data_IF_533496434953
#
_entry.id   IF_533496434953
#
_cell.length_a   1.000
_cell.length_b   1.000
_cell.length_c   1.000
_cell.angle_alpha   90.00
_cell.angle_beta   90.00
_cell.angle_gamma   90.00
#
_symmetry.space_group_name_H-M   'P 1'
#
loop_
_entity.id
_entity.type
_entity.pdbx_description
1 polymer ?
#
# COMPACT_ATOMS: atom_id res chain seq x y z
N UNK A 1 20.83 -20.70 22.43
CA UNK A 1 20.61 -20.09 21.60
C UNK A 1 19.82 -18.83 21.66
N UNK A 2 19.76 -17.77 21.59
CA UNK A 2 19.07 -16.27 21.99
C UNK A 2 17.58 -16.55 21.54
N UNK A 3 16.85 -16.11 21.39
CA UNK A 3 15.23 -16.35 21.08
C UNK A 3 15.68 -15.32 20.06
N UNK A 4 15.44 -15.32 19.22
CA UNK A 4 15.20 -13.96 18.04
C UNK A 4 13.57 -13.52 18.05
N UNK A 5 13.59 -12.14 17.85
CA UNK A 5 12.72 -11.85 17.77
C UNK A 5 12.34 -10.92 16.03
N UNK A 6 11.15 -11.19 15.96
CA UNK A 6 10.93 -10.91 14.52
C UNK A 6 9.67 -9.57 14.73
N UNK A 7 9.60 -8.08 14.18
CA UNK A 7 8.96 -7.20 14.67
C UNK A 7 7.93 -7.87 13.75
N UNK A 8 6.51 -7.16 13.88
CA UNK A 8 5.24 -6.99 13.73
C UNK A 8 4.55 -5.42 13.86
N UNK A 9 3.74 -5.32 13.07
CA UNK A 9 3.04 -3.99 12.81
C UNK A 9 2.13 -3.71 14.49
N UNK A 10 1.91 -2.70 15.04
CA UNK A 10 1.01 -2.34 16.07
C UNK A 10 -0.75 -2.56 15.29
N UNK A 11 -0.47 -2.25 14.09
CA UNK A 11 -2.02 -1.77 13.26
C UNK A 11 -2.26 -3.34 13.07
N UNK A 12 -1.16 -4.41 12.73
CA UNK A 12 -2.47 -5.71 12.53
C UNK A 12 -2.76 -6.32 13.49
N UNK A 13 -2.66 -5.80 14.89
CA UNK A 13 -3.44 -6.25 16.32
C UNK A 13 -4.57 -5.90 16.24
N UNK A 14 -5.60 -6.86 16.70
CA UNK A 14 -6.66 -6.09 16.31
C UNK A 14 -7.66 -6.29 18.27
N UNK A 15 -8.07 -5.12 18.29
CA UNK A 15 -8.55 -5.18 20.04
C UNK A 15 -9.55 -6.87 20.02
N UNK A 16 -9.75 -7.03 21.32
CA UNK A 16 -10.54 -8.04 21.68
C UNK A 16 -10.30 -9.30 20.43
N UNK A 17 -9.31 -9.79 19.53
CA UNK A 17 -9.13 -11.09 18.78
C UNK A 17 -7.84 -11.70 20.09
N UNK A 18 -7.83 -13.05 20.53
CA UNK A 18 -7.36 -13.61 20.77
C UNK A 18 -6.17 -13.60 20.14
N UNK A 19 -4.88 -13.81 20.83
CA UNK A 19 -3.46 -14.45 20.35
C UNK A 19 -3.18 -15.73 20.10
N UNK A 20 -2.60 -15.56 18.99
CA UNK A 20 -2.24 -17.27 18.82
C UNK A 20 -0.79 -17.27 18.94
N UNK A 21 0.11 -16.43 19.91
CA UNK A 21 1.52 -16.25 20.28
C UNK A 21 1.74 -14.95 20.96
N UNK A 22 2.59 -15.15 21.68
CA UNK A 22 3.27 -14.14 23.10
C UNK A 22 3.42 -12.81 22.01
N UNK A 23 2.95 -11.56 22.86
CA UNK A 23 3.41 -10.14 21.97
C UNK A 23 4.32 -10.05 23.16
N UNK A 24 5.37 -9.49 22.61
CA UNK A 24 6.77 -8.47 23.48
C UNK A 24 6.77 -7.36 22.64
N UNK A 25 7.44 -6.25 23.09
CA UNK A 25 7.71 -5.10 23.09
C UNK A 25 9.09 -4.72 23.42
N UNK A 26 9.68 -3.85 22.76
CA UNK A 26 11.27 -3.43 22.93
C UNK A 26 11.45 -2.28 23.49
N UNK A 27 11.76 -2.57 25.09
CA UNK A 27 12.46 -1.51 25.75
C UNK A 27 13.81 -1.68 26.15
N UNK A 28 14.12 -0.54 25.31
CA UNK A 28 15.75 -0.57 25.59
C UNK A 28 16.38 -1.44 24.47
N UNK A 29 17.09 -2.00 25.23
CA UNK A 29 17.46 -3.84 24.53
C UNK A 29 17.24 -4.84 24.67
N UNK A 30 15.88 -5.16 25.59
CA UNK A 30 15.45 -5.74 25.94
C UNK A 30 14.10 -6.03 25.80
N UNK A 31 13.14 -7.68 24.96
CA UNK A 31 12.56 -7.96 24.39
C UNK A 31 11.40 -8.33 26.23
N UNK A 32 10.28 -7.69 26.31
CA UNK A 32 9.36 -7.58 27.45
C UNK A 32 8.23 -7.98 27.08
N UNK A 33 7.81 -9.42 27.67
CA UNK A 33 6.57 -9.90 27.28
C UNK A 33 5.15 -8.99 27.44
N UNK A 34 4.85 -8.79 26.61
CA UNK A 34 3.28 -7.82 27.04
C UNK A 34 1.70 -8.60 26.75
N UNK A 35 1.93 -9.87 26.05
CA UNK A 35 0.47 -10.57 26.40
C UNK A 35 0.96 -11.62 26.18
N UNK A 36 0.31 -12.81 26.41
CA UNK A 36 0.57 -14.13 26.27
C UNK A 36 -0.22 -15.11 25.39
N UNK A 37 0.00 -15.92 24.30
CA UNK A 37 -0.76 -16.65 23.66
C UNK A 37 -2.25 -16.81 24.78
N UNK A 38 -3.49 -16.57 23.77
CA UNK A 38 -4.65 -16.75 24.52
C UNK A 38 -5.26 -15.53 24.92
N UNK A 39 -4.68 -14.34 24.85
CA UNK A 39 -4.80 -13.26 25.93
C UNK A 39 -4.86 -12.28 24.29
N UNK A 40 -6.50 -11.21 24.62
CA UNK A 40 -6.27 -9.80 23.87
C UNK A 40 -5.72 -8.86 23.87
N UNK A 41 -5.43 -7.98 23.34
CA UNK A 41 -5.45 -6.35 23.51
C UNK A 41 -7.24 -5.92 23.80
N UNK A 42 -6.41 -5.12 24.81
CA UNK A 42 -7.87 -3.98 24.87
C UNK A 42 -7.91 -3.00 24.37
N UNK A 43 -9.06 -2.67 23.67
CA UNK A 43 -9.04 -1.39 22.71
C UNK A 43 -8.40 0.01 23.47
N UNK A 44 -8.21 0.22 24.14
CA UNK A 44 -8.25 1.13 24.87
C UNK A 44 -6.49 1.43 25.40
N UNK A 45 -6.03 0.20 25.56
CA UNK A 45 -4.49 0.18 25.85
C UNK A 45 -3.71 0.15 24.36
N UNK A 46 -4.49 -0.47 23.21
CA UNK A 46 -3.94 -0.34 22.03
C UNK A 46 -3.88 0.96 21.40
N UNK A 47 -5.06 2.27 21.90
CA UNK A 47 -5.15 3.44 21.60
C UNK A 47 -4.23 4.21 22.37
N UNK A 48 -3.71 3.84 23.49
CA UNK A 48 -2.80 4.44 24.56
C UNK A 48 -1.64 4.28 23.49
N UNK A 49 -1.42 3.22 23.12
CA UNK A 49 0.53 2.30 22.55
C UNK A 49 -0.06 3.70 21.01
N UNK A 50 -0.46 3.46 20.35
CA UNK A 50 -0.37 4.27 19.00
C UNK A 50 -0.36 5.53 19.50
N UNK A 51 -0.94 6.16 20.45
CA UNK A 51 -0.59 8.23 20.78
C UNK A 51 0.52 8.02 21.47
N UNK A 52 1.38 6.81 21.63
CA UNK A 52 2.73 7.10 22.58
C UNK A 52 3.69 6.65 21.33
N UNK A 53 3.17 6.45 20.30
CA UNK A 53 4.27 6.28 18.67
C UNK A 53 4.60 5.29 19.17
N UNK A 54 4.11 3.90 19.74
CA UNK A 54 4.54 2.52 19.45
C UNK A 54 3.98 1.96 18.20
N UNK A 55 4.92 1.85 17.11
CA UNK A 55 4.80 1.43 15.70
C UNK A 55 5.10 0.21 15.74
N UNK A 56 5.71 -0.77 16.50
CA UNK A 56 6.01 -2.63 16.55
C UNK A 56 5.80 -2.93 17.64
N UNK A 57 5.37 -4.06 17.52
CA UNK A 57 5.17 -5.42 18.66
C UNK A 57 6.27 -6.09 17.97
N UNK A 58 6.49 -7.39 19.11
CA UNK A 58 7.43 -8.11 18.69
C UNK A 58 6.80 -9.35 19.10
N UNK A 59 7.52 -10.82 18.15
CA UNK A 59 7.01 -12.22 18.46
C UNK A 59 8.33 -13.00 18.44
N UNK A 60 8.50 -13.70 18.93
CA UNK A 60 9.30 -15.41 19.21
C UNK A 60 9.27 -15.22 16.90
N UNK A 61 10.31 -15.27 16.80
CA UNK A 61 10.90 -15.48 15.00
C UNK A 61 10.09 -16.94 14.76
N UNK A 62 9.94 -18.20 15.96
CA UNK A 62 9.38 -19.22 15.35
C UNK A 62 7.83 -19.20 15.55
N UNK A 63 7.52 -18.05 15.62
CA UNK A 63 6.12 -17.81 15.82
C UNK A 63 5.13 -17.24 14.71
N UNK A 64 6.27 -16.95 13.48
CA UNK A 64 5.78 -15.65 12.20
C UNK A 64 4.44 -17.22 11.36
N UNK A 65 4.56 -17.85 11.23
CA UNK A 65 3.51 -18.87 10.82
C UNK A 65 2.41 -19.06 11.26
N UNK A 66 2.35 -18.77 13.06
CA UNK A 66 1.06 -18.00 13.44
C UNK A 66 0.77 -16.82 13.49
N UNK A 67 1.59 -15.85 13.83
CA UNK A 67 0.75 -14.26 12.88
C UNK A 67 0.67 -14.43 11.32
N UNK A 68 1.72 -15.02 10.21
CA UNK A 68 0.78 -15.17 9.22
C UNK A 68 -0.96 -15.35 9.14
N UNK A 69 -0.98 -16.71 9.92
CA UNK A 69 -2.50 -17.13 10.07
C UNK A 69 -3.38 -16.54 10.65
N UNK A 70 -3.24 -15.38 11.70
CA UNK A 70 -3.85 -14.77 12.47
C UNK A 70 -4.21 -13.60 11.52
N UNK A 71 -3.14 -13.17 10.74
CA UNK A 71 -3.66 -11.97 9.72
C UNK A 71 -4.53 -12.66 8.54
N UNK A 72 -4.72 -13.74 8.22
CA UNK A 72 -4.92 -14.31 7.09
C UNK A 72 -6.50 -14.41 7.58
N UNK A 73 -6.86 -14.99 9.05
CA UNK A 73 -7.98 -15.01 9.66
C UNK A 73 -9.34 -13.93 9.64
N UNK A 74 -8.02 -12.61 9.90
CA UNK A 74 -8.33 -11.45 9.61
C UNK A 74 -8.73 -11.02 8.60
N UNK A 75 -8.49 -11.23 7.42
CA UNK A 75 -8.42 -10.54 5.51
C UNK A 75 -9.92 -11.51 5.57
N UNK A 76 -10.02 -12.97 5.82
CA UNK A 76 -11.44 -13.67 5.66
C UNK A 76 -12.43 -12.58 6.06
N UNK A 77 -12.00 -13.00 7.63
CA UNK A 77 -13.29 -12.17 8.29
C UNK A 77 -13.82 -10.64 7.44
N UNK A 78 -12.84 -10.29 7.36
CA UNK A 78 -12.79 -8.56 6.74
C UNK A 78 -13.21 -8.53 5.17
N UNK A 79 -13.77 -9.64 4.98
CA UNK A 79 -13.95 -10.13 3.33
C UNK A 79 -15.28 -10.70 3.64
N UNK A 80 -15.55 -11.54 4.38
CA UNK A 80 -16.54 -12.11 4.81
C UNK A 80 -17.92 -11.31 5.68
N UNK A 81 -17.28 -11.25 6.80
CA UNK A 81 -18.39 -10.59 7.66
C UNK A 81 -19.51 -9.62 7.43
N UNK A 82 -20.36 -9.63 6.95
CA UNK A 82 -21.38 -8.39 6.18
C UNK A 82 -21.52 -7.54 7.74
N UNK A 83 -21.41 -8.04 8.99
CA UNK A 83 -21.75 -6.93 10.53
C UNK A 83 -20.69 -6.16 10.62
N UNK A 84 -19.37 -6.53 10.09
CA UNK A 84 -17.69 -5.81 10.34
C UNK A 84 -18.37 -4.39 10.15
N UNK A 85 -18.12 -3.36 10.70
CA UNK A 85 -18.20 -1.93 10.49
C UNK A 85 -17.07 -1.38 9.35
N UNK A 86 -17.00 -0.70 8.56
CA UNK A 86 -16.00 -0.21 7.18
C UNK A 86 -14.44 0.18 7.90
N UNK A 87 -15.46 0.82 8.74
CA UNK A 87 -13.84 1.28 9.60
C UNK A 87 -13.06 0.41 9.98
N UNK A 88 -13.86 -0.65 11.03
CA UNK A 88 -12.69 -1.75 11.16
C UNK A 88 -12.10 -2.62 10.24
N UNK A 89 -12.49 -2.80 8.74
CA UNK A 89 -12.51 -3.37 7.77
C UNK A 89 -11.63 -3.10 7.38
N UNK A 90 -11.01 -1.60 6.92
CA UNK A 90 -10.55 -0.98 6.44
C UNK A 90 -9.14 -1.20 6.81
N UNK A 91 -8.95 -0.98 8.37
CA UNK A 91 -8.03 -1.10 9.01
C UNK A 91 -7.15 -2.52 9.02
N UNK A 92 -8.48 -3.48 9.02
CA UNK A 92 -7.52 -4.81 8.89
C UNK A 92 -6.94 -4.91 7.10
N UNK A 93 -7.67 -4.32 6.30
CA UNK A 93 -6.84 -4.39 4.91
C UNK A 93 -5.89 -3.58 5.07
N UNK A 94 -5.99 -2.37 4.75
CA UNK A 94 -5.01 -1.75 5.18
C UNK A 94 -4.01 -2.47 6.09
N UNK A 95 -4.06 -2.65 7.15
CA UNK A 95 -2.79 -3.22 8.15
C UNK A 95 -2.15 -4.27 7.43
N UNK A 96 -2.92 -5.36 7.14
CA UNK A 96 -2.18 -6.18 6.17
C UNK A 96 -1.82 -5.70 4.77
N UNK A 97 -2.15 -5.21 4.34
CA UNK A 97 -1.30 -4.63 3.10
C UNK A 97 -0.20 -4.03 3.22
N UNK A 98 -0.16 -3.13 4.21
CA UNK A 98 1.26 -2.83 4.66
C UNK A 98 2.10 -3.73 4.88
N UNK A 99 2.02 -4.43 6.22
CA UNK A 99 2.68 -5.45 6.59
C UNK A 99 3.04 -6.54 5.68
N UNK A 100 2.58 -6.63 4.45
CA UNK A 100 2.91 -7.69 3.51
C UNK A 100 3.71 -7.15 2.44
N UNK A 101 3.88 -5.23 1.85
CA UNK A 101 4.78 -4.37 1.29
C UNK A 101 5.98 -4.45 2.18
N UNK A 102 5.84 -4.36 3.21
CA UNK A 102 7.09 -4.23 3.94
C UNK A 102 8.04 -5.31 4.08
N UNK A 103 7.24 -6.02 4.38
CA UNK A 103 7.77 -7.61 4.06
C UNK A 103 8.41 -8.54 2.87
N UNK A 104 8.10 -7.41 1.68
CA UNK A 104 8.42 -7.57 0.70
C UNK A 104 9.57 -6.60 0.20
N UNK A 105 9.60 -5.37 0.78
CA UNK A 105 10.89 -4.45 0.95
C UNK A 105 11.42 -4.99 1.88
N UNK A 106 11.67 -5.52 3.01
CA UNK A 106 12.84 -6.43 3.54
C UNK A 106 13.13 -7.42 3.21
N UNK A 107 12.49 -8.48 2.71
CA UNK A 107 13.28 -9.63 1.58
C UNK A 107 12.26 -9.93 0.31
N UNK A 108 12.56 -8.85 -0.58
CA UNK A 108 12.16 -8.96 -2.06
C UNK A 108 12.04 -10.83 -2.64
N UNK A 109 12.97 -11.55 -1.84
CA UNK A 109 13.25 -12.84 -2.69
C UNK A 109 12.28 -14.27 -1.95
N UNK A 110 11.36 -13.37 -0.94
CA UNK A 110 10.49 -14.29 -0.28
C UNK A 110 9.16 -14.13 -1.03
N UNK A 111 9.22 -15.60 -1.36
CA UNK A 111 7.60 -16.06 -1.92
C UNK A 111 6.30 -16.02 -0.99
N UNK A 112 7.33 -16.62 0.76
CA UNK A 112 5.70 -16.21 1.45
C UNK A 112 5.70 -14.60 1.35
N UNK A 113 6.16 -13.58 1.10
CA UNK A 113 5.71 -12.19 1.36
C UNK A 113 5.34 -12.10 0.24
N UNK A 114 5.30 -12.60 -1.26
CA UNK A 114 4.94 -12.00 -2.19
C UNK A 114 3.37 -12.92 -2.32
N UNK A 115 2.72 -14.27 -1.61
CA UNK A 115 1.58 -14.52 -1.84
C UNK A 115 1.07 -13.54 -0.34
N UNK A 116 1.70 -13.24 0.74
CA UNK A 116 1.08 -12.80 1.55
C UNK A 116 0.41 -10.89 0.89
N UNK A 117 1.02 -10.44 -0.21
CA UNK A 117 0.91 -9.48 -0.80
C UNK A 117 -0.17 -9.65 -2.03
N UNK A 118 -0.25 -10.90 -2.53
CA UNK A 118 -1.30 -11.36 -3.34
C UNK A 118 -2.64 -11.63 -2.53
N UNK A 119 -2.68 -11.95 -1.32
CA UNK A 119 -3.90 -11.96 -0.51
C UNK A 119 -4.56 -10.68 -0.10
N UNK A 120 -3.32 -9.91 0.17
CA UNK A 120 -4.18 -8.36 0.48
C UNK A 120 -4.40 -7.59 -0.47
N UNK A 121 -3.97 -8.05 -1.54
CA UNK A 121 -4.57 -7.40 -2.83
C UNK A 121 -5.68 -8.07 -3.41
N UNK A 122 -6.16 -9.18 -3.38
CA UNK A 122 -7.67 -9.71 -3.15
C UNK A 122 -8.31 -9.56 -2.46
N UNK A 123 -7.94 -9.23 -1.02
CA UNK A 123 -9.08 -8.45 -0.13
C UNK A 123 -9.22 -7.44 -0.53
N UNK A 124 -8.63 -6.00 -0.91
CA UNK A 124 -8.85 -4.89 -1.24
C UNK A 124 -9.81 -5.15 -2.90
N UNK A 125 -9.38 -5.81 -3.71
CA UNK A 125 -10.62 -6.16 -4.67
C UNK A 125 -12.01 -6.34 -4.12
N UNK A 126 -12.09 -7.39 -3.24
CA UNK A 126 -13.28 -7.50 -2.33
C UNK A 126 -14.11 -6.99 -2.15
N UNK A 127 -13.25 -6.23 -1.26
CA UNK A 127 -13.77 -5.27 -0.18
C UNK A 127 -13.97 -4.10 -0.71
N UNK A 128 -13.63 -3.50 -2.07
CA UNK A 128 -13.78 -2.01 -2.91
C UNK A 128 -14.98 -2.70 -3.48
N UNK A 129 -15.08 -3.65 -4.47
CA UNK A 129 -15.85 -4.28 -4.87
C UNK A 129 -17.48 -4.61 -4.58
N UNK A 130 -17.41 -5.05 -3.12
CA UNK A 130 -18.51 -4.86 -2.21
C UNK A 130 -19.07 -4.01 -1.59
N UNK A 131 -18.65 -2.97 -1.48
CA UNK A 131 -18.40 -1.84 -0.89
C UNK A 131 -17.60 -0.22 -1.17
N UNK A 132 -18.65 0.45 -1.52
CA UNK A 132 -18.31 1.87 -2.14
C UNK A 132 -17.38 2.75 -1.22
N UNK A 133 -18.13 2.16 -0.10
CA UNK A 133 -17.89 3.52 0.70
C UNK A 133 -16.49 3.03 1.57
N UNK A 134 -15.27 2.07 1.30
CA UNK A 134 -14.54 1.57 1.38
C UNK A 134 -13.26 2.53 1.29
N UNK A 135 -13.33 3.39 0.15
CA UNK A 135 -12.43 3.76 -0.38
C UNK A 135 -12.52 5.31 0.76
N UNK A 136 -13.43 5.90 0.73
CA UNK A 136 -13.47 6.74 1.96
C UNK A 136 -12.92 6.32 3.35
N UNK A 137 -13.06 5.18 3.83
CA UNK A 137 -12.43 4.49 4.80
C UNK A 137 -11.23 4.30 4.73
N UNK A 138 -10.58 3.51 3.74
CA UNK A 138 -9.13 3.53 3.77
C UNK A 138 -8.42 4.97 3.45
N UNK A 139 -9.11 6.01 2.69
CA UNK A 139 -8.05 7.11 2.82
C UNK A 139 -8.22 8.29 3.71
N UNK A 140 -9.55 7.47 4.68
CA UNK A 140 -9.02 8.00 6.07
C UNK A 140 -8.07 7.76 7.09
N UNK A 141 -7.31 6.53 6.89
CA UNK A 141 -6.09 5.82 7.83
C UNK A 141 -5.36 7.19 7.27
N UNK A 142 -4.62 7.73 7.96
CA UNK A 142 -3.17 8.67 8.01
C UNK A 142 -2.49 7.00 8.27
N UNK A 143 -1.07 7.29 7.81
CA UNK A 143 0.56 6.45 8.30
C UNK A 143 1.18 7.73 8.90
N UNK A 144 1.24 8.39 9.96
CA UNK A 144 2.02 9.40 10.30
C UNK A 144 3.96 8.19 10.45
N UNK A 145 4.17 7.30 10.34
CA UNK A 145 5.39 6.58 10.06
C UNK A 145 6.28 6.46 8.62
N UNK A 146 5.21 5.94 7.84
CA UNK A 146 5.40 5.59 6.15
C UNK A 146 4.74 6.07 5.32
N UNK A 147 4.63 7.51 4.81
CA UNK A 147 4.00 7.44 3.93
C UNK A 147 3.60 6.72 2.75
N UNK A 148 4.59 6.28 2.36
CA UNK A 148 5.07 5.43 0.86
C UNK A 148 4.38 3.95 1.29
N UNK A 149 3.84 3.74 2.33
CA UNK A 149 3.08 2.46 2.75
C UNK A 149 1.63 2.92 2.60
N UNK A 150 1.08 4.09 2.75
CA UNK A 150 -0.09 4.51 2.96
C UNK A 150 -0.41 4.80 1.27
N UNK A 151 0.43 5.22 0.63
CA UNK A 151 0.58 5.47 -0.95
C UNK A 151 0.24 4.12 -1.62
N UNK A 152 0.61 3.34 -1.17
CA UNK A 152 0.67 1.97 -1.59
C UNK A 152 -0.66 1.27 -1.57
N UNK A 153 -1.57 1.25 -0.37
CA UNK A 153 -2.73 1.14 -0.16
C UNK A 153 -3.78 1.70 -1.00
N UNK A 154 -4.03 2.83 -1.06
CA UNK A 154 -4.26 4.09 -1.29
C UNK A 154 -4.34 3.79 -3.05
N UNK A 155 -4.00 3.79 -3.64
CA UNK A 155 -3.49 3.87 -5.20
C UNK A 155 -3.77 2.29 -5.38
N UNK A 156 -3.34 1.16 -5.25
CA UNK A 156 -4.02 0.05 -5.23
C UNK A 156 -5.51 0.37 -4.83
N UNK A 157 -6.08 0.49 -3.88
CA UNK A 157 -7.74 0.76 -3.87
C UNK A 157 -8.29 1.83 -4.87
N UNK A 158 -7.85 2.88 -5.03
CA UNK A 158 -8.32 3.65 -6.22
C UNK A 158 -8.25 3.09 -7.94
N UNK A 159 -7.14 2.49 -8.09
CA UNK A 159 -6.98 1.47 -9.49
C UNK A 159 -7.90 0.75 -9.65
N UNK A 160 -7.78 -0.24 -8.16
CA UNK A 160 -9.27 -1.85 -8.58
C UNK A 160 -10.62 -0.82 -8.51
N UNK A 161 -10.82 0.31 -7.87
CA UNK A 161 -12.37 0.80 -8.00
C UNK A 161 -12.21 1.23 -9.69
N UNK A 162 -11.41 2.14 -10.02
CA UNK A 162 -11.43 2.67 -11.51
C UNK A 162 -11.67 1.49 -12.56
N UNK A 163 -10.42 0.20 -12.51
CA UNK A 163 -10.55 -0.70 -13.28
C UNK A 163 -12.04 -1.62 -13.30
N UNK A 164 -12.56 -1.85 -12.03
CA UNK A 164 -13.77 -2.46 -12.17
C UNK A 164 -14.83 -1.82 -12.50
N UNK A 165 -14.98 -0.18 -12.76
CA UNK A 165 -16.38 0.52 -12.86
C UNK A 165 -15.46 0.58 -14.44
N UNK A 166 -14.63 0.12 -14.82
CA UNK A 166 -14.47 0.57 -16.41
C UNK A 166 -14.60 -0.72 -16.60
N UNK A 167 -14.61 -1.44 -16.16
CA UNK A 167 -14.86 -3.69 -16.63
C UNK A 167 -13.86 -4.26 -17.25
N UNK A 168 -12.56 -4.02 -16.89
CA UNK A 168 -10.97 -5.13 -16.86
C UNK A 168 -12.23 -6.27 -16.23
N UNK A 169 -10.96 -6.93 -17.10
CA UNK A 169 -11.27 -8.06 -16.48
C UNK A 169 -10.39 -8.52 -15.31
N UNK A 170 -10.79 -9.74 -14.53
CA UNK A 170 -10.14 -10.58 -13.61
C UNK A 170 -8.38 -10.25 -13.11
N UNK A 171 -8.45 -10.73 -14.17
CA UNK A 171 -6.83 -10.85 -13.93
C UNK A 171 -5.89 -9.20 -14.54
N UNK A 172 -6.96 -8.86 -15.13
CA UNK A 172 -6.23 -7.32 -15.13
C UNK A 172 -6.38 -6.58 -13.50
N UNK A 173 -7.41 -6.42 -13.22
CA UNK A 173 -7.52 -6.04 -11.77
C UNK A 173 -6.30 -6.62 -10.72
N UNK A 174 -6.39 -8.06 -11.00
CA UNK A 174 -5.10 -8.47 -9.89
C UNK A 174 -4.04 -7.96 -10.04
N UNK A 175 -3.41 -8.00 -11.63
CA UNK A 175 -2.25 -7.53 -11.81
C UNK A 175 -1.70 -5.72 -11.37
N UNK A 176 -2.88 -5.03 -11.40
CA UNK A 176 -3.28 -3.54 -11.23
C UNK A 176 -3.19 -3.40 -9.47
N UNK A 177 -3.64 -4.39 -8.97
CA UNK A 177 -3.82 -4.22 -7.30
C UNK A 177 -2.27 -4.55 -6.85
N UNK A 178 -1.91 -5.88 -7.04
CA UNK A 178 -0.66 -5.99 -6.89
C UNK A 178 0.53 -5.24 -7.52
N UNK A 179 0.00 -4.66 -8.44
CA UNK A 179 1.38 -3.62 -9.16
C UNK A 179 1.49 -2.70 -8.66
N UNK A 180 0.47 -2.15 -8.28
CA UNK A 180 0.02 -0.70 -7.63
C UNK A 180 0.69 -0.98 -5.88
N UNK A 181 0.13 -1.93 -5.32
CA UNK A 181 1.00 -2.33 -4.05
C UNK A 181 2.97 -1.89 -3.81
N UNK A 182 2.95 -2.94 -5.06
CA UNK A 182 4.64 -3.47 -4.92
C UNK A 182 5.78 -1.97 -5.75
N UNK A 183 4.50 -1.18 -6.48
CA UNK A 183 5.20 -0.24 -7.53
C UNK A 183 6.43 0.14 -6.71
N UNK A 184 6.75 0.83 -5.79
CA UNK A 184 7.51 1.77 -4.86
C UNK A 184 8.75 0.19 -3.80
N UNK A 185 8.48 -0.80 -4.03
CA UNK A 185 8.76 -1.63 -3.11
C UNK A 185 10.59 -1.68 -3.49
N UNK A 186 11.39 -0.95 -4.45
CA UNK A 186 12.56 -0.86 -4.39
C UNK A 186 13.08 0.61 -3.86
N UNK A 187 12.52 1.34 -3.21
CA UNK A 187 12.33 2.49 -2.28
C UNK A 187 14.06 2.15 -1.38
N UNK A 188 13.99 1.04 -0.72
CA UNK A 188 14.71 0.91 0.35
C UNK A 188 15.77 0.49 0.15
N UNK A 189 16.19 0.25 -1.19
CA UNK A 189 17.83 -0.10 -2.14
C UNK A 189 17.96 1.06 -2.55
N UNK A 190 17.57 2.26 -2.10
CA UNK A 190 18.17 3.84 -2.40
C UNK A 190 18.52 4.51 -0.79
N UNK A 191 19.26 5.12 -1.26
CA UNK A 191 20.08 5.88 0.28
C UNK A 191 18.96 6.28 1.14
N UNK A 192 19.14 6.18 2.62
CA UNK A 192 17.83 6.45 3.12
C UNK A 192 17.96 8.13 3.35
N UNK A 193 18.65 9.02 3.04
CA UNK A 193 18.60 10.59 2.40
C UNK A 193 17.65 10.71 1.25
N UNK A 194 17.54 9.82 0.36
CA UNK A 194 17.17 10.07 -0.82
C UNK A 194 15.53 9.13 -0.54
N UNK A 195 14.86 8.96 0.40
CA UNK A 195 13.61 7.76 0.76
C UNK A 195 12.99 9.03 1.19
N UNK A 196 13.14 10.24 2.00
CA UNK A 196 12.61 11.36 1.75
C UNK A 196 11.74 12.02 1.24
N UNK A 197 12.76 11.91 -0.07
CA UNK A 197 11.90 12.44 -1.36
C UNK A 197 10.88 12.33 -1.78
N UNK A 198 10.10 11.33 -1.64
CA UNK A 198 8.57 10.92 -1.66
C UNK A 198 7.69 11.08 -1.17
N UNK A 199 8.27 12.39 -0.06
CA UNK A 199 6.96 13.02 0.80
C UNK A 199 7.44 14.90 0.58
N UNK A 200 8.32 15.09 -0.74
CA UNK A 200 8.36 16.04 -1.23
C UNK A 200 7.62 16.20 -2.68
N UNK A 201 7.60 17.95 -2.60
CA UNK A 201 7.54 18.05 -3.67
C UNK A 201 8.15 18.20 -5.13
N UNK A 202 7.83 17.47 -6.13
CA UNK A 202 9.33 17.36 -7.87
C UNK A 202 9.91 18.57 -7.75
N UNK A 203 9.13 19.50 -7.98
CA UNK A 203 9.09 20.82 -7.76
C UNK A 203 10.62 21.35 -6.86
N UNK A 204 10.98 20.74 -5.71
CA UNK A 204 11.76 20.98 -4.66
C UNK A 204 13.29 20.14 -5.09
N UNK A 205 13.16 19.41 -6.04
CA UNK A 205 13.64 18.65 -6.33
C UNK A 205 15.69 19.21 -7.06
N UNK A 206 16.71 18.86 -6.42
CA UNK A 206 17.67 19.41 -6.93
C UNK A 206 17.72 18.72 -8.19
N UNK A 207 18.21 18.76 -9.25
CA UNK A 207 18.61 17.97 -10.46
C UNK A 207 19.42 16.58 -10.15
N UNK A 208 20.23 17.05 -9.44
CA UNK A 208 20.78 15.08 -8.75
C UNK A 208 19.37 14.48 -8.50
N UNK A 209 18.92 14.58 -7.32
CA UNK A 209 17.81 14.74 -6.19
C UNK A 209 16.58 13.82 -7.58
N UNK A 210 16.20 14.41 -8.82
CA UNK A 210 15.38 13.93 -9.70
C UNK A 210 15.94 12.76 -10.59
N UNK A 211 17.41 13.25 -10.49
CA UNK A 211 17.66 11.86 -11.44
C UNK A 211 17.63 10.76 -10.55
N UNK A 212 18.05 10.60 -9.53
CA UNK A 212 18.02 9.85 -8.37
C UNK A 212 16.70 9.28 -8.50
N UNK A 213 15.76 10.22 -7.44
CA UNK A 213 14.27 9.58 -7.98
C UNK A 213 13.95 9.10 -8.79
N UNK A 214 13.83 9.34 -10.10
CA UNK A 214 13.81 8.82 -10.94
C UNK A 214 14.33 7.07 -11.44
N UNK A 215 14.76 6.60 -10.43
CA UNK A 215 15.73 5.20 -10.74
C UNK A 215 14.62 4.40 -10.11
N UNK A 216 13.55 4.75 -9.30
CA UNK A 216 13.09 3.71 -8.26
C UNK A 216 12.53 3.10 -9.29
N UNK A 217 11.04 3.24 -10.00
CA UNK A 217 10.52 2.15 -11.01
C UNK A 217 11.45 1.14 -11.57
N UNK A 218 13.13 1.50 -11.90
CA UNK A 218 13.87 0.19 -12.25
C UNK A 218 13.94 -0.34 -11.24
N UNK A 219 14.37 0.52 -9.82
CA UNK A 219 14.73 -0.73 -8.82
C UNK A 219 14.06 -1.91 -8.41
N UNK A 220 12.45 -1.10 -8.66
CA UNK A 220 11.03 -1.96 -7.79
C UNK A 220 10.89 -2.79 -9.05
N UNK A 221 11.38 -3.34 -9.91
CA UNK A 221 11.52 -4.17 -11.14
C UNK A 221 12.40 -4.76 -10.68
N UNK A 222 13.59 -4.50 -10.33
CA UNK A 222 14.85 -5.16 -10.44
C UNK A 222 14.58 -6.19 -9.44
N UNK A 223 14.10 -5.17 -8.05
CA UNK A 223 13.99 -6.41 -6.75
C UNK A 223 13.24 -7.18 -6.92
N UNK A 224 12.06 -7.04 -7.94
CA UNK A 224 11.00 -7.95 -8.08
C UNK A 224 11.23 -9.20 -8.91
N UNK A 225 12.28 -8.98 -9.61
CA UNK A 225 12.99 -9.91 -10.87
C UNK A 225 13.53 -11.21 -10.08
N UNK A 226 13.77 -10.56 -9.02
CA UNK A 226 14.66 -12.01 -8.21
C UNK A 226 13.58 -13.11 -7.68
N UNK A 227 11.86 -12.37 -8.20
CA UNK A 227 11.12 -13.75 -7.93
C UNK A 227 10.58 -13.71 -9.17
N UNK A 228 11.08 -15.31 -9.63
CA UNK A 228 10.94 -15.95 -11.01
C UNK A 228 9.52 -16.06 -11.11
N UNK A 229 8.49 -16.09 -9.92
CA UNK A 229 6.71 -16.03 -10.45
C UNK A 229 5.92 -15.11 -10.20
N UNK A 230 6.61 -13.84 -10.51
CA UNK A 230 5.86 -12.60 -10.67
C UNK A 230 5.74 -11.98 -12.21
N UNK A 231 4.02 -12.32 -12.30
CA UNK A 231 3.44 -12.10 -13.59
C UNK A 231 4.54 -10.41 -13.98
N UNK A 232 4.43 -10.99 -15.20
CA UNK A 232 5.08 -9.98 -16.23
C UNK A 232 4.39 -8.88 -16.59
N UNK A 233 2.91 -8.71 -16.10
CA UNK A 233 1.83 -7.82 -16.14
C UNK A 233 1.90 -6.79 -14.83
N UNK A 234 2.72 -7.85 -13.50
CA UNK A 234 2.68 -6.62 -12.42
C UNK A 234 4.24 -6.34 -12.76
N UNK A 235 5.20 -6.71 -13.08
CA UNK A 235 6.47 -5.72 -13.18
C UNK A 235 6.19 -4.54 -14.32
N UNK A 236 4.93 -5.10 -15.22
CA UNK A 236 5.01 -3.73 -16.25
C UNK A 236 4.52 -2.82 -15.28
N UNK A 237 3.70 -2.65 -14.54
CA UNK A 237 2.96 -1.86 -14.14
C UNK A 237 3.89 -1.40 -12.89
N UNK A 238 4.56 -1.88 -12.27
CA UNK A 238 5.83 -1.66 -11.17
C UNK A 238 6.89 -0.64 -12.11
N UNK A 239 7.07 -0.83 -13.77
CA UNK A 239 7.93 0.07 -14.36
C UNK A 239 7.16 1.22 -14.68
N UNK A 240 5.98 1.28 -14.98
CA UNK A 240 5.59 2.43 -16.06
C UNK A 240 4.31 3.08 -15.22
N UNK A 241 4.18 2.50 -13.64
CA UNK A 241 3.64 3.74 -12.75
C UNK A 241 3.85 5.34 -12.81
N UNK A 242 4.74 5.63 -13.29
CA UNK A 242 5.84 6.87 -13.14
C UNK A 242 5.56 7.28 -14.88
N UNK A 243 5.59 6.46 -15.43
CA UNK A 243 4.73 7.18 -17.41
C UNK A 243 3.82 8.02 -17.14
N UNK A 244 3.87 8.89 -18.58
CA UNK A 244 2.60 9.62 -19.04
C UNK A 244 2.69 9.28 -20.31
N UNK A 245 1.67 9.55 -20.94
CA UNK A 245 1.28 8.90 -22.45
C UNK A 245 1.77 10.24 -23.39
N UNK A 246 2.60 11.10 -22.68
CA UNK A 246 3.09 12.88 -23.15
C UNK A 246 4.37 12.23 -23.64
N UNK A 247 5.06 11.06 -23.28
CA UNK A 247 6.49 10.86 -23.28
C UNK A 247 7.44 11.37 -22.05
N UNK A 248 6.91 12.17 -21.32
CA UNK A 248 7.73 13.37 -20.34
C UNK A 248 7.47 12.47 -19.23
N UNK A 249 7.28 11.16 -18.79
CA UNK A 249 7.45 10.42 -17.84
C UNK A 249 8.87 9.58 -17.67
N UNK A 250 8.63 8.39 -16.85
CA UNK A 250 10.15 7.98 -16.86
C UNK A 250 9.65 6.34 -15.95
N UNK A 251 10.39 5.84 -16.16
CA UNK A 251 11.88 5.82 -16.87
C UNK A 251 12.33 5.66 -17.98
N UNK A 252 11.15 5.37 -19.16
CA UNK A 252 11.74 5.14 -20.30
C UNK A 252 11.04 5.85 -20.99
N UNK A 253 10.04 7.02 -20.58
CA UNK A 253 9.19 8.32 -21.53
C UNK A 253 8.70 7.58 -22.20
N UNK A 254 7.94 6.42 -22.42
CA UNK A 254 6.73 5.89 -23.22
C UNK A 254 5.61 7.07 -23.59
N UNK A 255 5.03 6.76 -25.10
CA UNK A 255 3.85 7.41 -25.03
C UNK A 255 2.32 6.95 -25.14
N UNK A 256 2.75 5.41 -24.95
CA UNK A 256 1.86 4.54 -25.14
C UNK A 256 1.81 3.75 -23.87
N UNK A 257 0.74 3.86 -23.13
CA UNK A 257 0.37 2.50 -21.97
C UNK A 257 -0.71 1.94 -22.32
N UNK A 258 -1.02 0.88 -22.09
CA UNK A 258 -1.74 -0.19 -21.67
C UNK A 258 -3.16 0.49 -20.54
N UNK A 259 -4.38 -0.02 -20.66
CA UNK A 259 -5.34 0.46 -19.65
C UNK A 259 -4.93 0.65 -18.47
N UNK A 260 -4.33 -0.51 -18.21
CA UNK A 260 -3.73 -1.22 -16.84
C UNK A 260 -3.01 0.02 -16.00
N UNK A 261 -2.22 0.11 -17.22
CA UNK A 261 -0.81 0.91 -16.82
C UNK A 261 -1.03 2.41 -16.64
N UNK A 262 -1.75 2.49 -17.49
CA UNK A 262 -3.08 4.33 -17.61
C UNK A 262 -3.12 4.40 -16.17
N UNK A 263 -4.30 3.34 -15.49
CA UNK A 263 -4.76 3.59 -14.58
C UNK A 263 -4.32 3.66 -12.95
N UNK A 264 -2.97 3.39 -13.26
CA UNK A 264 -2.18 3.20 -12.03
C UNK A 264 -1.57 4.18 -11.61
N UNK A 265 -0.79 4.77 -13.13
CA UNK A 265 0.07 5.99 -12.88
C UNK A 265 -1.04 6.94 -12.92
N UNK A 266 -1.83 7.26 -13.36
CA UNK A 266 -2.96 8.14 -13.05
C UNK A 266 -3.42 8.33 -11.39
N UNK A 267 -3.69 7.15 -11.13
CA UNK A 267 -4.23 6.82 -9.61
C UNK A 267 -2.56 7.10 -8.69
N UNK A 268 -1.47 6.91 -8.94
CA UNK A 268 -0.60 6.83 -8.60
C UNK A 268 -0.12 8.73 -8.49
N UNK A 269 -0.74 9.31 -9.48
CA UNK A 269 -0.45 10.85 -9.27
C UNK A 269 -1.29 11.52 -8.54
N UNK A 270 -2.44 10.94 -7.95
CA UNK A 270 -3.82 11.86 -7.65
C UNK A 270 -3.15 11.44 -6.43
N UNK A 271 -2.84 10.38 -5.73
CA UNK A 271 -2.58 9.81 -4.35
C UNK A 271 -1.21 10.70 -3.93
N UNK A 272 -0.10 10.66 -4.62
CA UNK A 272 0.65 11.81 -4.53
C UNK A 272 -0.11 13.04 -3.99
N UNK A 273 -0.34 13.74 -4.95
CA UNK A 273 -0.63 15.09 -4.47
C UNK A 273 -1.53 15.10 -3.02
N UNK A 274 -2.47 14.02 -2.80
CA UNK A 274 -2.94 14.22 -1.46
C UNK A 274 -2.42 13.56 -0.66
N UNK A 275 -1.74 12.39 -0.57
CA UNK A 275 -1.50 11.48 0.38
C UNK A 275 0.11 12.21 1.03
N UNK A 276 0.96 12.47 0.27
CA UNK A 276 2.37 12.90 0.38
C UNK A 276 2.58 14.52 0.72
N UNK A 277 1.51 15.14 -0.55
CA UNK A 277 1.41 16.55 -0.36
C UNK A 277 0.86 17.34 0.40
N UNK A 278 -0.38 16.45 1.23
CA UNK A 278 -1.53 16.95 2.19
C UNK A 278 -2.20 18.07 1.28
N UNK A 279 -2.39 17.58 -0.14
CA UNK A 279 -3.13 18.60 -0.78
C UNK A 279 -4.67 18.06 -0.37
N UNK A 280 -5.80 19.05 -0.79
CA UNK A 280 -7.17 18.84 -0.90
C UNK A 280 -7.50 18.00 -2.10
N UNK A 281 -8.62 17.01 -1.86
CA UNK A 281 -8.45 16.14 -3.11
C UNK A 281 -9.27 16.50 -4.14
N UNK A 282 -10.20 17.63 -3.73
CA UNK A 282 -10.73 18.27 -4.81
C UNK A 282 -9.83 19.09 -5.66
N UNK A 283 -9.05 19.84 -5.11
CA UNK A 283 -7.63 20.77 -5.61
C UNK A 283 -6.78 19.65 -6.75
N UNK A 284 -6.26 18.15 -6.06
CA UNK A 284 -5.25 17.38 -6.35
C UNK A 284 -5.61 16.89 -8.02
N UNK A 285 -7.45 16.47 -7.72
CA UNK A 285 -8.10 16.27 -9.57
C UNK A 285 -7.94 17.42 -10.18
N UNK A 286 -8.44 18.50 -9.62
CA UNK A 286 -8.08 19.82 -10.68
C UNK A 286 -7.03 20.50 -11.20
N UNK A 287 -5.90 20.02 -10.43
CA UNK A 287 -4.39 20.13 -10.92
C UNK A 287 -4.25 19.15 -11.59
N UNK A 288 -4.65 17.65 -11.32
CA UNK A 288 -4.13 16.80 -12.60
C UNK A 288 -4.82 17.33 -14.00
N UNK A 289 -6.06 17.89 -13.57
CA UNK A 289 -6.83 17.95 -15.27
C UNK A 289 -6.34 19.52 -15.90
N UNK A 290 -5.86 20.64 -14.94
CA UNK A 290 -4.49 22.23 -15.28
C UNK A 290 -3.48 21.15 -15.90
N UNK A 291 -2.79 21.11 -15.04
CA UNK A 291 -1.22 21.26 -15.02
C UNK A 291 -0.61 19.57 -15.69
N UNK A 292 -1.85 18.42 -15.60
CA UNK A 292 -1.05 17.54 -16.16
C UNK A 292 -2.23 17.23 -17.50
N UNK A 293 -2.59 18.30 -17.59
CA UNK A 293 -3.11 18.14 -19.11
C UNK A 293 -1.99 17.50 -20.20
N UNK A 294 -2.73 16.42 -21.20
CA UNK A 294 -2.34 15.47 -22.53
C UNK A 294 -0.82 14.44 -21.48
N UNK A 295 -1.01 14.61 -20.32
CA UNK A 295 -0.15 13.43 -19.95
C UNK A 295 -1.01 12.19 -19.47
N UNK A 296 -2.06 11.88 -19.58
CA UNK A 296 -3.36 11.42 -19.41
C UNK A 296 -4.26 11.28 -20.00
N UNK A 297 -4.73 10.85 -20.68
CA UNK A 297 -6.37 10.50 -21.25
C UNK A 297 -7.01 11.16 -20.71
N UNK A 298 -7.89 12.09 -21.47
CA UNK A 298 -8.80 12.92 -21.23
C UNK A 298 -10.10 12.49 -20.51
N UNK A 299 -10.86 11.01 -21.05
CA UNK A 299 -11.37 10.76 -20.51
C UNK A 299 -11.28 9.63 -19.12
N UNK A 300 -9.72 9.32 -19.03
CA UNK A 300 -9.61 8.82 -17.64
C UNK A 300 -9.21 9.48 -16.94
N UNK A 301 -9.09 10.76 -17.31
CA UNK A 301 -9.22 12.09 -15.50
C UNK A 301 -10.63 12.56 -15.58
N UNK A 302 -11.44 12.39 -16.32
CA UNK A 302 -12.84 12.95 -16.17
C UNK A 302 -13.65 11.72 -15.52
N UNK A 303 -13.27 10.30 -15.55
CA UNK A 303 -13.84 9.35 -15.13
C UNK A 303 -13.28 8.85 -13.71
N UNK A 304 -11.60 9.09 -13.37
CA UNK A 304 -11.21 9.16 -11.65
C UNK A 304 -11.97 10.77 -11.04
N UNK A 305 -12.44 11.84 -11.64
CA UNK A 305 -12.82 13.17 -11.15
C UNK A 305 -14.57 12.74 -10.69
N UNK A 306 -15.38 11.49 -11.65
CA UNK A 306 -16.60 11.27 -11.61
C UNK A 306 -16.79 9.91 -10.23
N UNK A 307 -15.59 9.37 -10.29
CA UNK A 307 -15.75 8.43 -9.03
C UNK A 307 -15.33 8.55 -7.94
N UNK A 308 -14.33 9.93 -8.13
CA UNK A 308 -14.13 10.78 -7.27
C UNK A 308 -15.40 10.72 -6.10
N UNK A 309 -16.56 11.73 -6.89
CA UNK A 309 -17.00 12.47 -6.67
C UNK A 309 -18.04 11.21 -6.23
N UNK A 310 -18.83 9.94 -6.73
CA UNK A 310 -19.73 9.44 -6.51
C UNK A 310 -19.30 8.59 -5.33
N UNK A 311 -18.41 8.11 -4.90
CA UNK A 311 -17.46 7.39 -4.17
C UNK A 311 -17.68 8.03 -2.68
N UNK A 312 -17.45 9.43 -2.63
CA UNK A 312 -17.84 10.88 -1.79
C UNK A 312 -16.44 11.22 -1.03
N UNK A 313 -15.18 10.80 -2.12
CA UNK A 313 -14.20 11.23 -1.61
C UNK A 313 -13.73 12.84 -2.04
N UNK A 314 -14.61 13.51 -2.75
CA UNK A 314 -14.42 15.03 -2.96
C UNK A 314 -15.92 15.48 -3.07
#
# INVERSE_FOLDING_TARGET
>A
MGVEYSPIRVSTIKPQKSLTFDLHIRFKEQFLLYLKVGEAVDRDKLKKLKKQKVARFFIDSNDEEKYQTYLDDLLDAAVSDKNMAANDRADIVSGAAKNAVEEMRENPASKKAFKATEKASKSIIEVVKNNPEMLKELFKIKSEEDVTLQTAVNTSSLAVRMAQLKGLSEEEIESISTGALLRDVGITKMDKKYQELFSKPLESFTSIELKIYKTHPTLSVRVMEELETVPQAVLSIIHTHEEKISGIGFPRGVNKLSPAEEIVSLCSSYDRLVTCLDQDPKEAIKSIGIDELGNYNLDNITFLKKMLKDDGLI
#
